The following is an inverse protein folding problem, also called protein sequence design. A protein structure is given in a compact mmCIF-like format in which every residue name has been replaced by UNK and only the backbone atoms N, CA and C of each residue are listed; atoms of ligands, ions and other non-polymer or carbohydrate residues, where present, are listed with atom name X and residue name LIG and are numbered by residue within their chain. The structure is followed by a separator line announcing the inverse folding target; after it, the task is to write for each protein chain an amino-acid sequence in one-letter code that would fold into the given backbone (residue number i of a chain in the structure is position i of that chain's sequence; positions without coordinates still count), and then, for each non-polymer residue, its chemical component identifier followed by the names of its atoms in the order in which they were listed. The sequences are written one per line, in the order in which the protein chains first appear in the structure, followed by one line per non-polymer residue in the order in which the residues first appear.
data_IF_944067925832
#
_entry.id   IF_944067925832
#
_cell.length_a   1.000
_cell.length_b   1.000
_cell.length_c   1.000
_cell.angle_alpha   90.00
_cell.angle_beta   90.00
_cell.angle_gamma   90.00
#
_symmetry.space_group_name_H-M   'P 1'
#
loop_
_entity.id
_entity.type
_entity.pdbx_description
1 polymer ?
#
# COMPACT_ATOMS: atom_id res chain seq x y z
N UNK A 1 14.08 1.85 3.22
CA UNK A 1 13.01 0.79 2.99
C UNK A 1 13.00 1.53 1.57
N UNK A 2 13.58 1.13 0.39
CA UNK A 2 13.42 1.66 -1.23
C UNK A 2 12.40 2.56 -1.25
N UNK A 3 11.08 2.14 -1.05
CA UNK A 3 9.63 3.22 -1.23
C UNK A 3 9.62 4.14 -0.65
N UNK A 4 9.92 4.39 0.98
CA UNK A 4 9.91 5.25 1.52
C UNK A 4 10.88 6.45 1.41
N UNK A 5 12.37 5.97 1.05
CA UNK A 5 13.43 6.90 0.31
C UNK A 5 12.75 7.44 -0.87
N UNK A 6 12.42 6.20 -1.68
CA UNK A 6 12.29 7.39 -3.31
C UNK A 6 10.79 8.34 -2.99
N UNK A 7 9.54 7.77 -1.93
CA UNK A 7 8.53 8.97 -1.52
C UNK A 7 9.53 10.63 -1.26
N UNK A 8 10.44 10.32 -0.29
CA UNK A 8 11.25 11.48 0.58
C UNK A 8 11.67 11.98 -0.63
N UNK A 9 12.47 11.51 -2.17
CA UNK A 9 13.46 12.34 -2.49
C UNK A 9 12.66 12.56 -3.71
N UNK A 10 11.18 12.27 -4.02
CA UNK A 10 10.52 13.09 -4.57
C UNK A 10 9.52 13.97 -4.22
N UNK A 11 9.02 13.83 -2.75
CA UNK A 11 7.78 14.77 -2.19
C UNK A 11 9.34 15.26 -1.45
N UNK A 12 9.73 16.43 -1.37
CA UNK A 12 10.78 17.31 -0.34
C UNK A 12 10.20 17.91 0.36
N UNK A 13 8.67 18.51 0.54
CA UNK A 13 7.79 19.26 1.13
C UNK A 13 6.99 18.43 2.07
N UNK A 14 6.76 17.18 1.92
CA UNK A 14 5.89 16.21 2.81
C UNK A 14 6.86 15.60 3.71
N UNK A 15 6.45 15.75 4.81
CA UNK A 15 7.34 14.77 5.83
C UNK A 15 6.62 13.42 5.82
N UNK A 16 6.93 12.10 5.66
CA UNK A 16 6.91 10.38 5.43
C UNK A 16 7.15 9.67 6.82
N UNK A 17 5.76 9.71 6.92
CA UNK A 17 5.49 8.74 8.20
C UNK A 17 4.86 7.22 7.97
N UNK A 18 5.93 6.00 8.56
CA UNK A 18 5.20 4.71 7.95
C UNK A 18 4.18 4.14 9.17
N UNK A 19 2.69 4.20 8.66
CA UNK A 19 2.45 3.48 9.65
C UNK A 19 1.66 1.72 8.95
N UNK A 20 1.76 0.79 9.65
CA UNK A 20 1.05 -0.52 9.77
C UNK A 20 -0.46 -0.69 10.08
N UNK A 21 -1.31 -1.59 9.09
CA UNK A 21 -2.78 -1.90 9.48
C UNK A 21 -2.72 -3.01 10.36
N UNK A 22 -1.65 -3.92 10.31
CA UNK A 22 -1.88 -5.43 11.31
C UNK A 22 -0.61 -5.43 12.63
N UNK A 23 -1.40 -5.06 13.65
CA UNK A 23 -0.87 -5.23 15.29
C UNK A 23 -0.17 -6.14 15.66
N UNK A 24 -0.16 -7.49 14.66
CA UNK A 24 0.13 -8.76 14.90
C UNK A 24 1.97 -8.03 13.84
N UNK A 25 1.68 -7.66 12.90
CA UNK A 25 3.14 -7.64 12.37
C UNK A 25 4.14 -6.40 13.09
N UNK A 26 3.40 -5.64 13.84
CA UNK A 26 4.16 -4.67 14.40
C UNK A 26 4.46 -5.48 16.21
N UNK A 27 4.22 -6.29 16.99
CA UNK A 27 3.67 -6.72 17.72
C UNK A 27 5.01 -7.55 17.82
N UNK A 28 5.00 -8.44 16.54
CA UNK A 28 6.55 -8.96 15.76
C UNK A 28 7.71 -8.87 15.54
N UNK A 29 7.71 -7.71 14.98
CA UNK A 29 8.58 -6.46 14.53
C UNK A 29 9.29 -5.85 15.88
N UNK A 30 8.61 -5.68 17.09
CA UNK A 30 8.98 -4.94 18.39
C UNK A 30 9.73 -5.71 19.15
N UNK A 31 9.30 -6.96 19.33
CA UNK A 31 9.22 -8.05 20.04
C UNK A 31 11.01 -9.00 19.40
N UNK A 32 11.00 -9.29 18.11
CA UNK A 32 12.12 -9.93 17.54
C UNK A 32 13.37 -8.61 17.06
N UNK A 33 13.13 -7.40 16.62
CA UNK A 33 13.69 -6.72 16.19
C UNK A 33 14.01 -5.11 16.66
N UNK A 34 13.22 -5.11 17.92
CA UNK A 34 13.36 -3.81 18.67
C UNK A 34 12.39 -2.67 18.24
N UNK A 35 12.19 -2.64 16.51
CA UNK A 35 11.32 -2.06 15.40
C UNK A 35 10.42 -1.37 16.39
N UNK A 36 9.54 -0.41 16.44
CA UNK A 36 8.53 0.48 16.79
C UNK A 36 8.19 1.22 15.44
N UNK A 37 7.10 0.61 15.37
CA UNK A 37 6.21 1.00 14.01
C UNK A 37 4.69 1.36 14.40
N UNK A 38 4.73 2.72 13.96
CA UNK A 38 2.86 2.90 14.41
C UNK A 38 1.84 2.13 13.77
N UNK A 39 0.94 1.97 14.68
CA UNK A 39 -0.18 1.90 14.48
C UNK A 39 -0.52 2.84 13.29
N UNK A 40 -1.86 2.87 12.14
CA UNK A 40 -2.45 3.99 11.23
C UNK A 40 -2.91 4.81 12.34
N UNK A 41 -3.90 4.93 13.13
CA UNK A 41 -4.45 5.98 13.91
C UNK A 41 -3.77 6.38 15.15
N UNK A 42 -2.21 5.69 15.10
CA UNK A 42 -1.62 5.99 15.71
C UNK A 42 -0.76 7.02 15.30
N UNK A 43 -0.17 6.85 13.96
CA UNK A 43 0.30 7.62 13.12
C UNK A 43 -0.18 9.12 13.28
N UNK A 44 -1.89 9.15 12.82
CA UNK A 44 -2.29 9.91 12.39
C UNK A 44 -2.79 11.07 14.03
N UNK A 45 -2.88 10.56 14.94
CA UNK A 45 -3.37 11.17 16.12
C UNK A 45 -1.42 11.72 16.21
N UNK A 46 -0.92 11.34 15.88
CA UNK A 46 0.67 12.06 15.83
C UNK A 46 0.46 13.56 14.81
N UNK A 47 0.50 12.68 13.56
CA UNK A 47 0.48 13.99 12.73
C UNK A 47 -0.34 14.82 13.25
N UNK A 48 -1.98 14.87 13.81
CA UNK A 48 -2.62 15.77 14.27
C UNK A 48 -1.90 16.42 15.05
N UNK A 49 -1.07 16.06 16.14
CA UNK A 49 -0.19 16.58 17.62
C UNK A 49 0.67 17.49 16.87
N UNK A 50 1.22 17.04 15.72
CA UNK A 50 2.67 17.62 15.27
C UNK A 50 2.01 19.19 14.01
N UNK A 51 0.83 19.00 14.47
CA UNK A 51 -0.03 20.61 13.85
C UNK A 51 -0.13 20.43 12.02
N UNK A 52 0.32 19.37 11.51
CA UNK A 52 0.13 19.19 10.46
C UNK A 52 -1.55 19.33 9.78
N UNK A 53 -1.33 19.91 8.57
CA UNK A 53 -2.89 20.39 8.11
C UNK A 53 -3.49 19.44 6.73
N UNK A 54 -2.25 18.79 6.13
CA UNK A 54 -2.90 18.01 4.51
C UNK A 54 -1.89 16.71 5.16
N UNK A 55 -2.90 15.20 4.82
CA UNK A 55 -2.43 14.47 5.13
C UNK A 55 -2.70 13.59 3.79
N UNK A 56 -1.58 12.78 3.02
CA UNK A 56 -1.89 11.94 2.02
C UNK A 56 -1.36 10.11 2.49
N UNK A 57 -2.80 9.79 2.52
CA UNK A 57 -2.09 8.53 2.91
C UNK A 57 -2.08 7.51 2.01
N UNK A 58 -1.33 7.34 1.79
CA UNK A 58 -0.88 6.51 0.47
C UNK A 58 -0.50 4.75 0.83
N UNK A 59 -1.49 3.67 0.50
CA UNK A 59 -1.93 2.63 0.76
C UNK A 59 -0.51 1.38 -0.22
N UNK A 60 0.31 0.69 0.48
CA UNK A 60 1.08 -0.30 -0.51
C UNK A 60 0.42 -1.48 -0.91
N UNK A 61 -0.79 -1.16 -0.74
CA UNK A 61 -1.54 -2.40 -1.12
C UNK A 61 -1.89 -2.66 -2.50
N UNK A 62 -2.12 -4.18 -3.45
CA UNK A 62 -2.25 -4.49 -4.80
C UNK A 62 -3.62 -4.29 -4.78
N UNK A 63 -3.92 -4.51 -4.12
CA UNK A 63 -6.17 -4.72 -4.54
C UNK A 63 -6.04 -3.90 -3.28
N UNK A 64 -7.58 -3.40 -3.68
CA UNK A 64 -8.59 -2.60 -3.24
C UNK A 64 -9.22 -3.81 -2.27
N UNK A 65 -8.51 -4.64 -1.53
CA UNK A 65 -8.89 -5.66 -0.65
C UNK A 65 -9.85 -5.43 0.99
N UNK A 66 -9.95 -6.13 2.16
CA UNK A 66 -10.65 -5.86 3.36
C UNK A 66 -9.27 -4.53 4.21
N UNK A 67 -8.13 -4.83 3.80
CA UNK A 67 -7.16 -4.15 4.56
C UNK A 67 -7.07 -2.81 3.82
N UNK A 68 -7.23 -2.40 2.57
CA UNK A 68 -8.06 -1.14 1.82
C UNK A 68 -8.76 -0.59 2.58
N UNK A 69 -10.03 -1.52 2.39
CA UNK A 69 -11.21 -0.72 2.91
C UNK A 69 -11.02 -0.10 4.74
N UNK A 70 -9.98 -1.20 5.11
CA UNK A 70 -9.82 -0.86 6.77
C UNK A 70 -8.67 0.58 6.40
N UNK A 71 -8.01 0.74 5.85
CA UNK A 71 -7.31 2.26 5.85
C UNK A 71 -8.49 3.27 5.49
N UNK A 72 -9.66 3.11 5.02
CA UNK A 72 -10.81 3.93 4.42
C UNK A 72 -11.19 4.31 5.58
N UNK A 73 -12.06 3.30 6.18
CA UNK A 73 -12.35 3.74 7.06
C UNK A 73 -12.20 3.95 8.82
N UNK A 74 -10.90 3.77 8.34
CA UNK A 74 -9.88 4.73 9.82
C UNK A 74 -9.07 6.21 9.31
N UNK A 75 -9.30 6.43 8.17
CA UNK A 75 -8.74 7.68 8.00
C UNK A 75 -10.37 8.15 7.99
N UNK A 76 -11.23 8.20 7.11
CA UNK A 76 -12.53 9.17 7.91
C UNK A 76 -12.72 9.26 8.80
N UNK A 77 -12.64 8.92 9.93
CA UNK A 77 -12.35 9.35 10.97
C UNK A 77 -11.68 10.05 11.58
N UNK A 78 -11.04 10.80 10.68
CA UNK A 78 -10.32 11.87 11.17
C UNK A 78 -10.17 13.14 9.96
N UNK A 79 -11.43 13.04 8.93
CA UNK A 79 -11.77 13.73 7.93
C UNK A 79 -12.01 15.42 8.33
N UNK A 80 -12.34 15.15 9.74
CA UNK A 80 -12.64 16.90 10.51
C UNK A 80 -11.30 17.39 11.63
N UNK A 81 -10.75 16.23 10.83
CA UNK A 81 -9.14 16.95 12.11
C UNK A 81 -8.48 17.42 11.26
N UNK A 82 -8.65 17.39 9.90
CA UNK A 82 -7.31 18.26 8.95
C UNK A 82 -8.17 19.00 8.19
N UNK A 83 -7.17 19.64 7.35
CA UNK A 83 -8.28 20.88 6.59
C UNK A 83 -7.86 19.81 5.48
N UNK A 84 -7.23 19.03 5.19
CA UNK A 84 -7.44 18.04 4.29
C UNK A 84 -6.88 16.87 4.39
N UNK A 85 -7.56 15.42 3.88
CA UNK A 85 -7.23 14.08 3.99
C UNK A 85 -7.44 13.76 2.79
N UNK A 86 -5.88 12.99 2.35
CA UNK A 86 -6.80 12.09 0.84
C UNK A 86 -6.37 10.67 0.85
N UNK A 87 -6.69 9.66 0.61
CA UNK A 87 -6.55 7.84 0.44
C UNK A 87 -6.08 8.13 -1.06
N UNK A 88 -4.43 7.87 -0.90
CA UNK A 88 -4.26 6.94 -2.53
C UNK A 88 -4.83 6.02 -2.52
N UNK A 89 -5.58 5.36 -4.21
CA UNK A 89 -5.75 4.12 -4.34
C UNK A 89 -4.78 2.93 -4.49
N UNK A 90 -4.98 1.72 -4.32
CA UNK A 90 -4.05 0.74 -4.18
C UNK A 90 -3.26 0.51 -5.94
N UNK A 91 -2.51 -0.59 -6.26
CA UNK A 91 -2.04 -0.46 -7.56
C UNK A 91 -3.36 -1.14 -8.49
N UNK A 92 -4.37 -1.71 -8.56
CA UNK A 92 -5.01 -2.48 -9.13
C UNK A 92 -6.04 -1.95 -9.96
N UNK A 93 -6.61 -0.64 -10.06
CA UNK A 93 -8.12 -0.36 -9.99
C UNK A 93 -8.49 -0.09 -11.27
N UNK A 94 -7.29 0.40 -12.87
CA UNK A 94 -7.82 1.07 -13.64
C UNK A 94 -6.76 0.05 -14.86
N UNK A 95 -7.78 -0.08 -16.15
CA UNK A 95 -7.54 -1.32 -16.88
C UNK A 95 -6.00 -1.20 -16.65
N UNK A 96 -5.54 0.21 -17.21
CA UNK A 96 -4.07 0.46 -17.47
C UNK A 96 -3.17 0.20 -16.65
N UNK A 97 -3.44 -0.32 -15.01
CA UNK A 97 -2.91 -0.64 -14.17
C UNK A 97 -1.92 -1.99 -14.06
N UNK A 98 -3.41 -2.74 -14.96
CA UNK A 98 -3.11 -4.05 -14.99
C UNK A 98 -1.93 -4.51 -16.34
N UNK A 99 -2.41 -3.27 -17.52
CA UNK A 99 -1.13 -3.06 -18.48
C UNK A 99 0.16 -2.94 -18.03
N UNK A 100 0.60 -1.83 -17.25
CA UNK A 100 1.50 -1.28 -16.60
C UNK A 100 2.29 -2.44 -15.86
N UNK A 101 1.41 -3.22 -14.92
CA UNK A 101 2.05 -4.43 -13.86
C UNK A 101 2.65 -5.49 -14.92
N UNK A 102 1.69 -5.73 -15.99
CA UNK A 102 1.89 -6.58 -16.83
C UNK A 102 3.42 -6.61 -17.85
N UNK A 103 3.24 -5.53 -18.33
CA UNK A 103 4.84 -4.78 -18.74
C UNK A 103 5.73 -5.03 -17.76
N UNK A 104 5.98 -4.94 -16.97
CA UNK A 104 7.27 -4.93 -15.96
C UNK A 104 7.17 -6.19 -15.52
N UNK A 105 6.17 -7.01 -15.18
CA UNK A 105 6.46 -8.59 -15.03
C UNK A 105 6.95 -8.83 -16.04
N UNK A 106 6.97 -8.77 -17.39
CA UNK A 106 6.93 -10.03 -18.68
C UNK A 106 8.68 -8.50 -18.63
N UNK A 107 8.93 -7.78 -18.50
CA UNK A 107 10.33 -7.23 -18.81
C UNK A 107 11.19 -7.45 -17.36
N UNK A 108 10.51 -7.62 -16.62
CA UNK A 108 11.60 -8.40 -15.10
C UNK A 108 12.11 -9.98 -15.57
N UNK A 109 11.27 -10.87 -16.25
CA UNK A 109 11.36 -11.91 -17.26
C UNK A 109 11.64 -12.27 -18.51
N UNK A 110 12.18 -11.29 -18.83
CA UNK A 110 11.95 -11.12 -20.69
C UNK A 110 13.86 -12.51 -21.12
N UNK A 111 13.98 -12.80 -20.43
CA UNK A 111 15.19 -13.81 -20.36
C UNK A 111 14.68 -15.17 -20.30
N UNK A 112 13.50 -15.10 -19.59
CA UNK A 112 12.92 -16.56 -19.43
C UNK A 112 12.76 -17.54 -20.36
N UNK A 113 13.91 -19.17 -20.60
CA UNK A 113 13.09 -19.62 -21.26
C UNK A 113 11.98 -20.25 -21.94
N UNK A 114 11.42 -20.68 -23.11
CA UNK A 114 10.19 -20.71 -23.29
C UNK A 114 9.54 -22.36 -22.89
N UNK A 115 10.25 -23.09 -22.39
CA UNK A 115 10.01 -24.11 -21.45
C UNK A 115 9.61 -23.67 -19.92
N UNK A 116 9.79 -22.69 -19.86
CA UNK A 116 9.44 -22.55 -18.33
C UNK A 116 8.23 -21.37 -17.92
N UNK A 117 7.62 -21.84 -17.07
CA UNK A 117 5.94 -20.66 -16.86
C UNK A 117 7.04 -20.05 -15.89
N UNK A 118 5.45 -19.03 -15.54
CA UNK A 118 5.82 -17.85 -13.63
C UNK A 118 4.94 -18.40 -13.61
N UNK A 119 4.80 -18.56 -11.92
CA UNK A 119 3.58 -18.60 -11.14
C UNK A 119 3.70 -17.74 -10.35
N UNK A 120 3.43 -16.29 -10.54
CA UNK A 120 3.04 -15.00 -9.41
C UNK A 120 1.85 -15.59 -8.17
N UNK A 121 2.45 -15.70 -7.08
CA UNK A 121 1.37 -16.00 -5.73
C UNK A 121 1.11 -14.58 -5.30
N UNK A 122 -0.31 -14.03 -5.10
CA UNK A 122 -1.17 -13.30 -4.32
C UNK A 122 -1.31 -13.44 -3.18
N UNK A 123 -1.34 -12.82 -2.37
CA UNK A 123 -2.35 -13.23 -0.90
C UNK A 123 -3.94 -13.67 -0.72
N UNK A 124 -4.33 -13.20 -1.45
CA UNK A 124 -6.27 -13.44 -1.27
C UNK A 124 -6.40 -12.30 -0.90
N UNK A 125 -7.71 -12.14 -0.36
CA UNK A 125 -8.70 -11.44 0.34
C UNK A 125 -9.62 -12.03 0.40
N UNK A 126 -10.34 -11.78 1.86
CA UNK A 126 -11.95 -12.25 1.94
C UNK A 126 -13.20 -11.96 0.80
N UNK A 127 -12.94 -10.70 0.36
CA UNK A 127 -13.95 -9.23 -0.41
C UNK A 127 -13.73 -9.37 -2.11
N UNK A 128 -14.08 -9.28 -2.51
CA UNK A 128 -14.25 -8.37 -4.14
C UNK A 128 -13.13 -8.55 -4.50
N UNK A 129 -12.10 -8.00 -3.87
CA UNK A 129 -10.14 -7.93 -4.47
C UNK A 129 -10.10 -8.66 -5.01
N UNK A 130 -10.47 -9.88 -4.71
CA UNK A 130 -9.55 -11.13 -5.55
C UNK A 130 -9.67 -10.86 -7.35
N UNK A 131 -10.82 -10.56 -7.38
CA UNK A 131 -11.29 -10.38 -9.03
C UNK A 131 -10.14 -9.89 -9.50
N UNK A 132 -9.39 -8.90 -8.92
CA UNK A 132 -7.81 -8.35 -9.56
C UNK A 132 -6.65 -9.04 -10.38
N UNK A 133 -6.77 -9.92 -9.14
CA UNK A 133 -5.47 -11.44 -9.45
C UNK A 133 -6.34 -12.14 -11.12
N UNK A 134 -7.23 -12.52 -10.94
CA UNK A 134 -8.33 -12.99 -12.38
C UNK A 134 -7.75 -11.97 -13.55
N UNK A 135 -8.09 -10.43 -12.93
CA UNK A 135 -8.04 -9.45 -14.18
C UNK A 135 -6.38 -9.45 -14.54
N UNK A 136 -5.93 -9.57 -13.86
CA UNK A 136 -4.42 -9.64 -14.09
C UNK A 136 -3.63 -10.79 -15.02
N UNK A 137 -4.42 -12.21 -14.54
CA UNK A 137 -4.03 -13.62 -15.12
C UNK A 137 -4.72 -13.11 -16.67
N UNK A 138 -5.96 -12.36 -17.39
CA UNK A 138 -5.96 -12.51 -18.91
C UNK A 138 -5.54 -10.92 -19.11
N UNK A 139 -4.66 -10.58 -18.79
CA UNK A 139 -3.70 -9.94 -18.99
C UNK A 139 -2.60 -9.79 -19.52
N UNK A 140 -2.00 -11.45 -18.59
CA UNK A 140 -0.67 -11.46 -19.43
C UNK A 140 -0.70 -12.31 -20.59
#
# INVERSE_FOLDING_TARGET
MKIIENINNKFKEYDVILGFTSEIIINRLKEKKGIKIYLMHEALDQIKKDKYKEVIVQPLHLIAGLEYEKIVQVSSKYEEEFDKIEIGKPVFIEAKDYDNIVNIIVSKFKDLDDNKGIVLMGHGSKNFGNISYKKLQNHI
#
